data_IF_053017678977
#
_entry.id   IF_053017678977
#
_cell.length_a   1.000
_cell.length_b   1.000
_cell.length_c   1.000
_cell.angle_alpha   90.00
_cell.angle_beta   90.00
_cell.angle_gamma   90.00
#
_symmetry.space_group_name_H-M   'P 1'
#
loop_
_entity.id
_entity.type
_entity.pdbx_description
1 polymer ?
#
# COMPACT_ATOMS: atom_id res chain seq x y z
N UNK A 1 32.80 -5.19 -11.34
CA UNK A 1 31.77 -6.01 -10.73
C UNK A 1 31.87 -7.07 -10.26
N UNK A 2 30.56 -7.44 -9.14
CA UNK A 2 30.30 -8.43 -8.06
C UNK A 2 29.17 -9.73 -8.92
N UNK A 3 29.61 -10.97 -9.09
CA UNK A 3 28.88 -11.94 -9.58
C UNK A 3 27.65 -12.96 -8.68
N UNK A 4 28.10 -12.82 -7.06
CA UNK A 4 27.58 -12.97 -6.02
C UNK A 4 25.68 -12.97 -6.28
N UNK A 5 25.10 -13.97 -6.69
CA UNK A 5 23.53 -13.48 -6.26
C UNK A 5 23.07 -13.44 -4.62
N UNK A 6 22.50 -12.44 -4.64
CA UNK A 6 22.14 -12.16 -3.94
C UNK A 6 20.79 -12.39 -3.70
N UNK A 7 19.60 -11.80 -1.90
CA UNK A 7 18.49 -11.92 -2.23
C UNK A 7 18.16 -10.62 -0.94
N UNK A 8 17.11 -9.93 -0.99
CA UNK A 8 16.51 -9.07 -0.06
C UNK A 8 16.61 -9.70 1.47
N UNK A 9 16.66 -10.85 1.53
CA UNK A 9 16.35 -12.21 2.88
C UNK A 9 17.90 -12.02 3.47
N UNK A 10 18.87 -11.84 2.83
CA UNK A 10 20.27 -11.82 3.26
C UNK A 10 20.71 -10.99 3.63
N UNK A 11 19.93 -9.61 3.78
CA UNK A 11 20.24 -8.19 4.09
C UNK A 11 20.60 -9.13 5.65
N UNK A 12 19.29 -8.91 6.32
CA UNK A 12 19.28 -9.52 7.51
C UNK A 12 20.22 -9.68 8.69
N UNK A 13 20.44 -11.30 8.00
CA UNK A 13 21.79 -12.05 8.38
C UNK A 13 23.10 -10.82 8.44
N UNK A 14 23.15 -10.53 7.40
CA UNK A 14 24.36 -9.63 7.06
C UNK A 14 24.32 -8.59 7.98
N UNK A 15 23.66 -7.82 8.45
CA UNK A 15 23.91 -6.59 9.25
C UNK A 15 23.94 -7.03 10.88
N UNK A 16 23.11 -8.60 11.27
CA UNK A 16 23.46 -9.06 12.29
C UNK A 16 25.24 -9.28 12.40
N UNK A 17 25.91 -10.33 11.55
CA UNK A 17 26.78 -10.59 11.41
C UNK A 17 27.84 -9.35 11.51
N UNK A 18 27.57 -8.41 10.89
CA UNK A 18 28.45 -7.22 11.17
C UNK A 18 28.38 -6.51 12.42
N UNK A 19 27.08 -6.51 12.93
CA UNK A 19 27.11 -6.51 14.51
C UNK A 19 27.44 -7.35 15.41
N UNK A 20 28.24 -7.92 14.99
CA UNK A 20 28.86 -9.04 15.93
C UNK A 20 27.86 -9.95 16.76
N UNK A 21 26.69 -10.19 16.35
CA UNK A 21 25.81 -10.70 16.49
C UNK A 21 25.37 -12.22 15.74
N UNK A 22 26.55 -13.04 16.55
CA UNK A 22 26.74 -14.06 15.38
C UNK A 22 25.87 -15.43 15.36
N UNK A 23 24.16 -15.15 15.92
CA UNK A 23 23.62 -16.27 16.14
C UNK A 23 21.84 -15.80 15.59
N UNK A 24 21.73 -14.93 14.89
CA UNK A 24 20.27 -15.19 14.43
C UNK A 24 19.55 -16.53 13.19
N UNK A 25 19.44 -17.44 14.55
CA UNK A 25 19.25 -19.16 13.94
C UNK A 25 17.89 -19.23 13.65
N UNK A 26 17.47 -18.76 12.74
CA UNK A 26 15.95 -18.69 12.47
C UNK A 26 15.61 -17.98 11.06
N UNK A 27 16.87 -17.23 10.55
CA UNK A 27 16.85 -16.29 9.26
C UNK A 27 16.74 -17.25 7.75
N UNK A 28 15.96 -17.61 7.08
CA UNK A 28 15.88 -17.83 5.81
C UNK A 28 16.95 -17.57 5.07
N UNK A 29 17.34 -16.02 5.24
CA UNK A 29 18.57 -15.27 4.30
C UNK A 29 19.88 -15.97 4.70
N UNK A 30 20.97 -15.57 4.32
CA UNK A 30 22.56 -16.04 4.57
C UNK A 30 23.20 -14.65 4.77
N UNK A 31 24.51 -14.70 5.52
CA UNK A 31 24.86 -13.36 5.32
C UNK A 31 25.99 -13.42 4.09
N UNK A 32 25.89 -12.14 3.56
CA UNK A 32 27.40 -12.33 2.50
C UNK A 32 27.95 -11.20 2.68
N UNK A 33 28.93 -10.63 4.24
CA UNK A 33 29.54 -10.11 4.64
C UNK A 33 30.79 -10.17 4.07
N UNK A 34 31.39 -11.67 3.70
CA UNK A 34 32.50 -11.87 2.93
C UNK A 34 32.62 -11.29 2.05
N UNK A 35 31.61 -11.05 1.12
CA UNK A 35 31.32 -9.71 -0.78
C UNK A 35 32.04 -8.78 0.07
N UNK A 36 32.07 -8.18 1.03
CA UNK A 36 33.00 -6.81 0.81
C UNK A 36 34.19 -6.71 0.83
N UNK A 37 34.90 -7.98 1.53
CA UNK A 37 36.47 -7.95 1.22
C UNK A 37 37.04 -8.76 0.58
N UNK A 38 36.27 -9.44 -0.04
CA UNK A 38 36.34 -10.84 -1.06
C UNK A 38 35.69 -10.53 -2.76
N UNK A 39 36.68 -10.08 -3.37
CA UNK A 39 35.63 -9.80 -4.93
C UNK A 39 34.93 -10.93 -5.40
N UNK A 40 35.64 -12.72 -4.74
CA UNK A 40 35.63 -13.52 -5.41
C UNK A 40 34.86 -14.96 -4.45
N UNK A 41 34.31 -14.20 -3.26
CA UNK A 41 33.67 -15.11 -2.46
C UNK A 41 32.71 -15.40 -2.66
N UNK A 42 31.84 -16.65 -2.08
CA UNK A 42 30.89 -17.74 -3.08
C UNK A 42 29.92 -16.87 -2.66
N UNK A 43 28.01 -17.23 -3.39
CA UNK A 43 27.46 -16.88 -3.18
C UNK A 43 26.67 -17.00 -1.92
N UNK A 44 26.18 -16.35 -1.22
CA UNK A 44 25.76 -17.42 -0.07
C UNK A 44 24.31 -17.95 -0.47
N UNK A 45 23.66 -18.20 -1.64
CA UNK A 45 22.63 -19.13 -1.77
C UNK A 45 23.21 -19.54 -3.79
N UNK A 46 22.88 -20.50 -3.46
CA UNK A 46 22.52 -20.91 -5.14
C UNK A 46 21.54 -21.10 -5.61
N UNK A 47 20.47 -20.83 -5.18
CA UNK A 47 19.08 -21.48 -5.37
C UNK A 47 17.73 -20.21 -4.50
N UNK A 48 17.08 -19.65 -4.92
CA UNK A 48 15.60 -19.13 -4.96
C UNK A 48 14.95 -18.89 -5.80
N UNK A 49 13.64 -19.28 -4.80
CA UNK A 49 11.90 -19.61 -5.62
C UNK A 49 11.66 -17.99 -5.54
N UNK A 50 10.67 -17.97 -6.54
CA UNK A 50 9.45 -16.78 -6.18
C UNK A 50 8.12 -17.35 -6.55
N UNK A 51 7.06 -17.11 -5.91
CA UNK A 51 5.86 -16.57 -6.15
C UNK A 51 5.35 -15.32 -5.62
N UNK A 52 4.14 -14.94 -6.22
CA UNK A 52 3.41 -13.77 -6.38
C UNK A 52 2.08 -14.01 -7.40
N UNK A 53 1.10 -14.52 -6.83
CA UNK A 53 -0.19 -14.40 -7.54
C UNK A 53 -0.26 -15.45 -8.76
N UNK A 54 0.39 -16.68 -8.55
CA UNK A 54 0.20 -17.36 -9.33
C UNK A 54 1.54 -17.61 -10.26
N UNK A 55 2.08 -16.32 -10.54
CA UNK A 55 3.28 -16.36 -11.24
C UNK A 55 4.56 -16.87 -10.52
N UNK A 56 5.36 -17.67 -11.06
CA UNK A 56 6.35 -18.36 -10.26
C UNK A 56 7.57 -18.48 -11.04
N UNK A 57 9.29 -18.20 -10.54
CA UNK A 57 10.34 -17.97 -10.78
C UNK A 57 11.11 -18.96 -9.69
N UNK A 58 12.26 -19.57 -10.60
CA UNK A 58 12.77 -20.05 -9.44
C UNK A 58 14.42 -19.86 -10.28
N UNK A 59 15.67 -19.29 -9.48
CA UNK A 59 17.48 -19.19 -9.59
C UNK A 59 17.88 -20.76 -9.48
N UNK A 60 18.61 -21.01 -10.03
CA UNK A 60 19.73 -21.84 -9.64
C UNK A 60 21.30 -21.88 -10.39
N UNK A 61 22.15 -21.14 -9.95
CA UNK A 61 23.40 -21.86 -10.12
C UNK A 61 23.61 -20.81 -11.68
N UNK A 62 22.82 -19.78 -11.57
CA UNK A 62 22.41 -18.77 -12.72
C UNK A 62 22.14 -19.23 -14.07
N UNK A 63 21.08 -20.03 -13.74
CA UNK A 63 19.97 -20.43 -14.86
C UNK A 63 18.63 -19.80 -13.74
N UNK A 64 17.73 -19.27 -14.71
CA UNK A 64 16.51 -18.48 -14.04
C UNK A 64 15.55 -19.23 -15.38
N UNK A 65 14.48 -20.23 -14.13
CA UNK A 65 13.00 -20.67 -14.96
C UNK A 65 12.18 -19.54 -14.67
N UNK A 66 11.17 -18.88 -15.34
CA UNK A 66 9.87 -18.06 -15.22
C UNK A 66 8.94 -18.60 -15.78
N UNK A 67 7.58 -18.18 -14.76
CA UNK A 67 6.01 -18.86 -15.68
C UNK A 67 5.48 -17.80 -15.27
N UNK A 68 4.87 -17.29 -16.61
CA UNK A 68 3.18 -16.62 -16.49
C UNK A 68 2.24 -17.60 -16.30
N UNK A 69 1.79 -17.19 -15.27
CA UNK A 69 0.12 -17.54 -14.43
C UNK A 69 -1.09 -17.08 -15.21
N UNK A 70 -2.02 -17.24 -16.16
CA UNK A 70 -3.12 -16.44 -16.03
C UNK A 70 -4.30 -17.18 -15.39
N UNK A 71 -4.89 -15.71 -14.45
CA UNK A 71 -5.83 -16.08 -13.58
C UNK A 71 -7.12 -17.43 -13.92
N UNK A 72 -7.33 -18.14 -13.07
CA UNK A 72 -8.27 -19.71 -13.41
C UNK A 72 -7.68 -20.62 -14.09
N UNK A 73 -6.30 -20.39 -14.73
CA UNK A 73 -6.00 -21.41 -15.75
C UNK A 73 -5.18 -22.70 -14.41
N UNK A 74 -4.87 -23.86 -15.25
CA UNK A 74 -4.17 -24.96 -14.24
C UNK A 74 -2.81 -24.60 -14.98
N UNK A 75 -2.03 -24.13 -13.22
CA UNK A 75 -1.12 -24.47 -13.23
C UNK A 75 0.04 -25.12 -13.76
N UNK A 76 -0.07 -26.81 -14.22
CA UNK A 76 0.24 -27.39 -14.60
C UNK A 76 0.32 -27.36 -16.22
N UNK A 77 -0.67 -25.90 -16.87
CA UNK A 77 -0.08 -26.22 -18.20
C UNK A 77 0.52 -24.70 -18.46
N UNK A 78 1.02 -24.10 -17.80
CA UNK A 78 1.66 -22.78 -17.14
C UNK A 78 2.90 -23.05 -18.43
N UNK A 79 2.86 -21.73 -19.31
CA UNK A 79 4.23 -21.90 -20.49
C UNK A 79 5.45 -21.13 -19.30
N UNK A 80 6.63 -21.99 -19.31
CA UNK A 80 7.89 -21.75 -18.56
C UNK A 80 9.19 -21.46 -19.62
N UNK A 81 9.98 -20.21 -19.37
CA UNK A 81 10.34 -20.26 -20.07
C UNK A 81 11.88 -19.91 -19.19
N UNK A 82 13.09 -19.88 -19.95
CA UNK A 82 14.50 -20.43 -19.44
C UNK A 82 15.72 -19.51 -20.26
N UNK A 83 16.13 -18.79 -19.25
CA UNK A 83 17.99 -18.31 -19.08
C UNK A 83 18.68 -18.42 -18.67
N UNK A 84 20.05 -18.52 -19.16
CA UNK A 84 20.95 -18.74 -18.35
C UNK A 84 21.67 -16.59 -18.00
N UNK A 85 21.28 -16.64 -17.16
CA UNK A 85 21.71 -14.95 -16.36
C UNK A 85 22.58 -14.59 -16.53
N UNK A 86 23.80 -15.81 -16.41
CA UNK A 86 25.44 -15.43 -16.58
C UNK A 86 25.61 -14.57 -18.31
N UNK A 87 25.27 -15.49 -19.11
CA UNK A 87 25.44 -15.36 -20.45
C UNK A 87 24.60 -13.99 -20.74
N UNK A 88 23.23 -13.67 -20.20
CA UNK A 88 22.38 -13.01 -20.72
C UNK A 88 21.42 -12.73 -19.55
N UNK A 89 22.50 -11.54 -19.10
CA UNK A 89 21.46 -11.24 -17.76
C UNK A 89 20.02 -10.06 -18.10
N UNK A 90 20.08 -9.24 -18.99
CA UNK A 90 18.99 -9.17 -19.42
C UNK A 90 17.56 -10.00 -19.50
N UNK A 91 17.61 -11.28 -19.91
CA UNK A 91 16.72 -12.17 -20.14
C UNK A 91 15.63 -12.85 -21.43
N UNK A 92 16.76 -11.61 -22.30
CA UNK A 92 16.29 -11.47 -23.46
C UNK A 92 15.82 -12.29 -24.94
N UNK A 93 16.82 -13.49 -24.37
CA UNK A 93 16.96 -15.04 -25.63
C UNK A 93 16.20 -16.20 -24.33
N UNK A 94 15.20 -16.57 -24.71
CA UNK A 94 14.46 -17.53 -23.82
C UNK A 94 14.92 -19.28 -24.47
N UNK A 95 15.93 -19.80 -23.50
CA UNK A 95 16.61 -20.82 -24.12
C UNK A 95 15.71 -22.16 -23.72
N UNK A 96 13.95 -22.04 -23.19
CA UNK A 96 13.15 -23.05 -22.79
C UNK A 96 12.98 -24.12 -24.12
N UNK A 97 13.34 -23.72 -25.48
CA UNK A 97 13.28 -24.57 -26.63
C UNK A 97 14.33 -25.50 -26.99
N UNK A 98 15.65 -24.77 -26.67
CA UNK A 98 17.06 -25.51 -26.91
C UNK A 98 17.25 -26.04 -25.88
N UNK A 99 16.86 -26.40 -24.13
CA UNK A 99 17.23 -26.93 -23.38
C UNK A 99 16.17 -27.27 -22.47
N UNK A 100 15.60 -28.01 -23.18
CA UNK A 100 14.54 -28.58 -22.54
C UNK A 100 14.19 -29.66 -21.04
N UNK A 101 15.77 -30.26 -21.13
CA UNK A 101 16.12 -30.71 -19.50
C UNK A 101 16.26 -29.94 -18.17
N UNK A 102 17.18 -29.01 -18.94
CA UNK A 102 17.84 -28.10 -18.27
C UNK A 102 16.03 -27.44 -17.19
N UNK A 103 14.79 -27.01 -17.99
CA UNK A 103 13.95 -26.49 -17.84
C UNK A 103 13.22 -27.07 -16.99
N UNK A 104 12.91 -28.67 -17.61
CA UNK A 104 12.64 -29.40 -16.15
C UNK A 104 12.90 -29.88 -15.08
N UNK A 105 14.30 -29.92 -15.12
CA UNK A 105 15.06 -30.02 -13.57
C UNK A 105 14.69 -28.48 -12.63
N UNK A 106 14.87 -27.52 -13.29
CA UNK A 106 14.26 -26.06 -12.99
C UNK A 106 12.42 -26.11 -12.47
N UNK A 107 12.09 -26.40 -12.91
CA UNK A 107 10.70 -26.69 -12.67
C UNK A 107 10.26 -27.50 -11.38
N UNK A 108 10.47 -28.99 -11.40
CA UNK A 108 10.95 -29.72 -10.09
C UNK A 108 11.59 -29.24 -9.07
N UNK A 109 12.88 -28.44 -9.29
CA UNK A 109 13.00 -27.50 -8.00
C UNK A 109 12.35 -26.35 -7.79
N UNK A 110 11.69 -25.57 -8.60
CA UNK A 110 10.70 -24.78 -7.77
C UNK A 110 9.64 -25.47 -7.17
N UNK A 111 8.96 -26.49 -7.67
CA UNK A 111 8.10 -27.38 -6.93
C UNK A 111 8.97 -28.00 -5.58
N UNK A 112 9.95 -28.24 -5.48
CA UNK A 112 10.38 -28.70 -4.29
C UNK A 112 10.56 -27.74 -3.14
N UNK A 113 11.06 -26.72 -3.50
CA UNK A 113 11.19 -25.65 -2.74
C UNK A 113 10.11 -24.54 -2.46
N UNK A 114 8.73 -24.71 -3.43
CA UNK A 114 7.53 -24.32 -2.83
C UNK A 114 6.97 -24.93 -1.47
N UNK A 115 7.21 -26.49 -1.83
CA UNK A 115 6.62 -27.78 -0.78
C UNK A 115 7.47 -27.19 0.55
N UNK A 116 9.10 -27.39 0.64
CA UNK A 116 9.37 -27.06 1.50
C UNK A 116 9.32 -26.00 2.49
N UNK A 117 8.78 -24.70 1.95
CA UNK A 117 8.29 -23.00 2.20
C UNK A 117 7.17 -22.74 1.98
N UNK A 118 6.26 -24.02 2.80
CA UNK A 118 4.87 -23.91 2.67
C UNK A 118 3.94 -22.68 1.65
N UNK A 119 4.15 -22.87 0.53
CA UNK A 119 4.06 -22.09 -0.69
C UNK A 119 2.25 -22.91 -0.78
N UNK A 120 2.10 -23.17 -0.79
CA UNK A 120 1.23 -23.96 -1.07
C UNK A 120 -0.44 -23.69 0.09
N UNK A 121 -1.84 -23.53 -0.84
CA UNK A 121 -1.96 -23.42 -1.56
C UNK A 121 -1.41 -22.58 -2.57
N UNK A 122 -1.06 -22.07 -4.13
CA UNK A 122 -1.39 -21.43 -4.79
C UNK A 122 -2.78 -20.27 -4.94
N UNK A 123 -2.38 -19.01 -5.50
CA UNK A 123 -3.30 -18.21 -5.09
C UNK A 123 -3.17 -17.24 -6.79
N UNK A 124 -3.81 -17.47 -7.27
CA UNK A 124 -4.10 -16.46 -8.58
C UNK A 124 -4.98 -15.56 -8.23
N UNK A 125 -5.63 -15.09 -7.16
CA UNK A 125 -6.02 -13.51 -7.22
C UNK A 125 -5.25 -12.51 -7.17
N UNK A 126 -5.59 -11.45 -7.76
CA UNK A 126 -4.54 -10.67 -8.55
C UNK A 126 -4.43 -9.16 -7.43
N UNK A 127 -3.68 -8.44 -7.07
CA UNK A 127 -4.29 -7.07 -6.42
C UNK A 127 -5.29 -6.76 -6.37
N UNK A 128 -5.98 -6.59 -7.25
CA UNK A 128 -7.14 -5.79 -7.52
C UNK A 128 -8.62 -6.98 -6.96
N UNK A 129 -8.33 -8.01 -7.07
CA UNK A 129 -9.25 -9.10 -6.81
C UNK A 129 -9.57 -9.18 -5.06
N UNK A 130 -7.84 -8.41 -4.39
CA UNK A 130 -7.76 -9.02 -3.18
C UNK A 130 -8.51 -7.52 -2.29
N UNK A 131 -8.28 -6.57 -2.95
CA UNK A 131 -8.49 -5.14 -2.57
C UNK A 131 -10.42 -4.82 -2.95
N UNK A 132 -11.09 -5.86 -4.16
CA UNK A 132 -12.26 -5.91 -4.26
C UNK A 132 -12.88 -7.06 -3.55
N UNK A 133 -12.14 -7.89 -2.84
CA UNK A 133 -12.40 -8.23 -1.72
C UNK A 133 -13.53 -7.79 -0.90
N UNK A 134 -14.72 -7.61 -0.46
CA UNK A 134 -15.47 -6.99 0.50
C UNK A 134 -15.82 -8.25 1.71
N UNK A 135 -15.39 -8.15 3.07
CA UNK A 135 -15.67 -8.84 4.01
C UNK A 135 -17.25 -8.61 3.92
N UNK A 136 -18.22 -9.70 4.47
CA UNK A 136 -19.52 -9.78 4.18
C UNK A 136 -20.18 -8.71 5.37
N UNK A 137 -19.21 -8.27 6.73
CA UNK A 137 -19.40 -7.99 7.91
C UNK A 137 -18.67 -7.36 7.97
N UNK A 138 -17.34 -6.56 7.03
CA UNK A 138 -16.74 -5.85 7.40
C UNK A 138 -17.33 -3.57 7.81
N UNK A 139 -16.33 -3.40 8.12
CA UNK A 139 -16.44 -1.82 8.04
C UNK A 139 -16.75 -1.08 6.53
N UNK A 140 -16.59 -1.60 5.44
CA UNK A 140 -16.83 -1.56 4.36
C UNK A 140 -18.30 -2.20 3.75
N UNK A 141 -18.97 -2.35 4.22
CA UNK A 141 -20.58 -3.30 4.18
C UNK A 141 -21.24 -1.97 4.56
N UNK A 142 -21.02 -1.32 5.68
CA UNK A 142 -22.03 -0.58 6.51
C UNK A 142 -21.89 1.00 5.56
N UNK A 143 -23.48 1.62 5.92
CA UNK A 143 -23.80 2.77 5.16
C UNK A 143 -23.36 3.36 6.20
N UNK A 144 -23.42 3.44 7.47
CA UNK A 144 -22.66 4.42 8.56
C UNK A 144 -21.95 3.91 9.35
N UNK A 145 -21.15 4.72 10.14
CA UNK A 145 -20.00 4.10 10.47
C UNK A 145 -19.84 5.01 11.87
N UNK A 146 -19.99 4.87 13.06
CA UNK A 146 -19.31 6.03 14.15
C UNK A 146 -18.21 6.03 14.89
N UNK A 147 -16.95 6.48 15.06
CA UNK A 147 -15.99 6.62 15.40
C UNK A 147 -15.29 7.72 16.06
N UNK A 148 -14.65 7.16 16.90
CA UNK A 148 -13.97 8.14 17.72
C UNK A 148 -12.36 9.00 17.95
N UNK A 149 -12.08 9.86 18.65
CA UNK A 149 -10.36 9.91 18.70
C UNK A 149 -10.07 9.32 19.64
N UNK A 150 -8.29 8.91 18.95
CA UNK A 150 -7.58 7.50 19.79
C UNK A 150 -8.01 6.25 19.91
N UNK A 151 -8.76 5.92 19.02
CA UNK A 151 -9.11 4.71 17.97
C UNK A 151 -8.08 4.16 16.72
N UNK A 152 -7.06 4.37 17.00
CA UNK A 152 -5.92 3.64 16.37
C UNK A 152 -5.88 3.93 14.79
N UNK A 153 -5.30 4.01 14.53
CA UNK A 153 -5.23 3.89 12.86
C UNK A 153 -5.97 3.07 12.13
N UNK A 154 -6.85 3.10 11.07
CA UNK A 154 -7.46 1.86 10.19
C UNK A 154 -7.08 1.79 9.31
N UNK A 155 -6.83 0.60 8.54
CA UNK A 155 -6.11 0.71 7.34
C UNK A 155 -6.95 0.56 6.51
N UNK A 156 -6.46 1.06 5.34
CA UNK A 156 -7.41 1.48 4.19
C UNK A 156 -7.77 0.48 3.69
N UNK A 157 -7.57 -0.44 3.34
CA UNK A 157 -8.65 -2.01 2.86
C UNK A 157 -9.30 -2.53 3.72
N UNK A 158 -9.37 -1.64 5.01
CA UNK A 158 -10.39 -2.16 6.15
C UNK A 158 -12.04 -1.05 6.08
N UNK A 159 -11.40 0.04 5.56
CA UNK A 159 -12.08 1.00 4.63
C UNK A 159 -13.02 1.10 3.76
N UNK A 160 -14.23 1.92 4.10
CA UNK A 160 -15.08 2.47 3.03
C UNK A 160 -14.02 3.24 1.94
N UNK A 161 -13.77 3.46 0.98
CA UNK A 161 -13.37 4.09 -0.11
C UNK A 161 -14.09 4.96 -0.59
N UNK A 162 -13.56 6.49 0.05
CA UNK A 162 -14.69 7.49 -0.71
C UNK A 162 -14.01 7.77 -2.25
N UNK A 163 -13.45 6.84 -2.87
CA UNK A 163 -12.86 7.36 -4.44
C UNK A 163 -14.29 7.12 -5.41
N UNK A 164 -15.45 6.64 -4.98
CA UNK A 164 -16.45 6.30 -5.96
C UNK A 164 -17.87 6.47 -5.61
N UNK A 165 -18.02 6.77 -4.23
CA UNK A 165 -19.14 7.27 -3.60
C UNK A 165 -19.39 8.29 -2.81
N UNK A 166 -20.89 8.51 -3.00
CA UNK A 166 -20.91 10.47 -1.94
C UNK A 166 -21.63 9.47 -0.97
N UNK A 167 -20.79 10.93 0.49
CA UNK A 167 -20.23 10.25 1.21
C UNK A 167 -20.66 11.43 2.00
N UNK A 168 -20.99 11.14 3.62
CA UNK A 168 -20.72 12.42 4.74
C UNK A 168 -19.54 11.97 5.32
N UNK A 169 -19.19 13.47 5.76
CA UNK A 169 -18.36 13.17 7.32
C UNK A 169 -18.85 13.96 7.94
N UNK A 170 -19.46 13.64 9.42
CA UNK A 170 -19.59 14.68 10.46
C UNK A 170 -19.00 14.93 11.56
N UNK A 171 -18.28 15.77 12.29
CA UNK A 171 -18.08 15.39 13.36
C UNK A 171 -18.35 16.54 14.61
N UNK A 172 -19.28 15.59 15.65
CA UNK A 172 -19.63 15.94 16.73
C UNK A 172 -18.06 16.84 17.31
N UNK A 173 -18.74 18.01 18.75
CA UNK A 173 -17.67 18.25 19.05
C UNK A 173 -18.48 18.57 20.45
N UNK A 174 -17.63 18.11 21.67
CA UNK A 174 -17.46 17.62 23.13
C UNK A 174 -18.08 19.73 23.70
N UNK A 175 -17.20 19.95 23.43
CA UNK A 175 -17.47 22.08 23.65
C UNK A 175 -17.91 22.49 22.39
N UNK A 176 -18.31 23.44 22.06
CA UNK A 176 -18.37 24.42 20.96
C UNK A 176 -17.06 25.33 20.34
N UNK A 177 -17.03 25.09 18.88
CA UNK A 177 -15.86 25.24 18.81
C UNK A 177 -15.99 27.16 17.79
N UNK A 178 -14.74 27.39 17.41
CA UNK A 178 -15.04 28.66 16.54
C UNK A 178 -13.69 29.33 16.18
N UNK A 179 -13.19 30.34 15.53
CA UNK A 179 -12.38 31.15 15.22
C UNK A 179 -11.18 30.76 15.65
N UNK A 180 -10.94 30.82 17.19
CA UNK A 180 -10.21 30.76 18.03
C UNK A 180 -9.38 29.48 18.50
N UNK A 181 -10.60 28.44 18.14
CA UNK A 181 -9.84 27.30 18.02
C UNK A 181 -9.00 27.03 17.60
N UNK A 182 -7.73 26.35 18.26
CA UNK A 182 -6.18 26.20 17.74
C UNK A 182 -6.57 25.37 16.25
N UNK A 183 -7.18 24.49 16.03
CA UNK A 183 -7.26 23.67 15.27
C UNK A 183 -6.88 22.42 15.29
N UNK A 184 -6.80 21.35 14.14
CA UNK A 184 -7.09 19.69 14.39
C UNK A 184 -7.78 19.06 13.22
N UNK A 185 -7.01 18.13 13.03
CA UNK A 185 -7.48 17.00 12.12
C UNK A 185 -8.70 16.46 12.85
N UNK A 186 -10.04 16.25 11.62
CA UNK A 186 -11.22 15.72 12.40
C UNK A 186 -11.27 14.53 11.86
N UNK A 187 -11.27 14.27 10.38
CA UNK A 187 -10.88 12.77 9.56
C UNK A 187 -9.86 12.88 9.00
N UNK A 188 -8.53 12.63 9.08
CA UNK A 188 -7.80 12.05 7.18
C UNK A 188 -7.73 11.14 7.01
N UNK A 189 -7.89 10.57 5.36
CA UNK A 189 -7.55 9.59 5.03
C UNK A 189 -6.46 9.74 3.83
N UNK A 190 -5.56 8.34 3.84
CA UNK A 190 -5.01 8.89 2.48
C UNK A 190 -3.24 9.59 3.06
N UNK A 191 -2.69 10.30 1.87
CA UNK A 191 -1.40 11.06 2.04
C UNK A 191 -1.36 11.79 1.24
N UNK A 192 -0.10 12.67 0.95
CA UNK A 192 -0.03 13.47 -0.21
C UNK A 192 -0.08 13.31 -1.84
N UNK A 193 -0.06 11.85 -1.68
CA UNK A 193 -0.10 11.11 -3.14
C UNK A 193 -1.48 10.97 -3.56
N UNK A 194 -2.55 10.55 -2.12
CA UNK A 194 -3.67 10.30 -2.78
C UNK A 194 -4.49 10.36 -1.56
N UNK A 195 -5.20 11.13 -1.11
CA UNK A 195 -6.47 11.20 0.00
C UNK A 195 -7.28 12.15 0.12
N UNK A 196 -7.72 12.51 1.64
CA UNK A 196 -8.46 13.40 1.73
C UNK A 196 -8.45 13.81 3.32
N UNK A 197 -7.95 15.41 3.70
CA UNK A 197 -8.15 15.73 5.15
C UNK A 197 -9.43 16.66 5.36
N UNK A 198 -10.25 16.32 6.32
CA UNK A 198 -11.39 17.27 6.78
C UNK A 198 -10.65 17.92 8.32
N UNK A 199 -10.44 19.05 8.47
CA UNK A 199 -9.71 19.85 9.56
C UNK A 199 -10.14 21.28 9.88
N UNK A 200 -9.67 21.49 10.90
CA UNK A 200 -9.65 23.20 11.28
C UNK A 200 -8.33 23.62 11.47
N UNK A 201 -8.25 24.88 11.01
CA UNK A 201 -7.09 25.46 10.82
C UNK A 201 -6.96 26.70 10.53
N UNK A 202 -6.48 27.76 11.57
CA UNK A 202 -6.24 29.36 11.13
C UNK A 202 -7.63 29.65 11.35
N UNK A 203 -8.68 29.29 12.24
CA UNK A 203 -10.06 30.27 12.14
C UNK A 203 -11.31 29.73 11.35
N UNK A 204 -10.68 28.45 10.32
CA UNK A 204 -11.70 27.84 9.01
C UNK A 204 -11.58 26.43 9.09
N UNK A 205 -12.64 26.27 8.56
CA UNK A 205 -13.08 24.83 8.31
C UNK A 205 -12.40 24.18 6.96
N UNK A 206 -11.77 23.82 6.76
CA UNK A 206 -10.91 22.87 5.52
C UNK A 206 -11.67 21.57 5.37
N UNK A 207 -12.15 21.37 3.81
CA UNK A 207 -11.70 19.89 3.60
C UNK A 207 -10.86 20.10 1.96
N UNK A 208 -9.42 19.30 2.01
CA UNK A 208 -8.83 18.75 1.05
C UNK A 208 -8.83 17.79 0.06
N UNK A 209 -8.70 17.55 -1.07
CA UNK A 209 -8.09 16.26 -1.08
C UNK A 209 -6.95 16.54 -2.03
N UNK A 210 -6.36 15.49 -2.39
CA UNK A 210 -5.31 15.34 -2.92
C UNK A 210 -4.96 14.21 -4.43
N UNK A 211 -4.62 14.23 -4.92
CA UNK A 211 -4.22 13.29 -5.87
C UNK A 211 -3.03 13.05 -6.74
N UNK A 212 -1.85 12.57 -6.51
CA UNK A 212 -0.88 12.22 -7.47
C UNK A 212 -0.16 13.99 -7.93
N UNK A 213 0.17 14.87 -6.56
CA UNK A 213 0.64 15.93 -6.95
C UNK A 213 -0.30 17.52 -7.33
N UNK A 214 -1.83 16.85 -7.15
CA UNK A 214 -3.00 17.88 -7.64
C UNK A 214 -3.61 17.39 -6.19
N UNK A 215 -4.28 18.65 -5.75
CA UNK A 215 -4.39 19.45 -4.52
C UNK A 215 -6.14 20.17 -5.06
N UNK A 216 -7.19 20.04 -4.24
CA UNK A 216 -8.35 20.54 -4.42
C UNK A 216 -8.96 20.96 -2.82
N UNK A 217 -9.41 22.39 -2.86
CA UNK A 217 -9.29 22.84 -1.43
C UNK A 217 -10.64 23.50 -1.27
N UNK A 218 -11.45 23.54 -0.80
CA UNK A 218 -12.73 23.73 -0.01
C UNK A 218 -12.68 24.15 1.52
N UNK A 219 -12.59 25.68 1.50
CA UNK A 219 -12.67 26.36 3.02
C UNK A 219 -13.78 27.42 3.03
N UNK A 220 -14.10 27.66 4.65
CA UNK A 220 -14.41 28.77 5.00
C UNK A 220 -14.75 28.92 6.84
N UNK A 221 -14.55 30.29 6.64
CA UNK A 221 -14.39 30.75 8.25
C UNK A 221 -15.10 29.96 8.76
N UNK A 222 -15.03 29.89 10.00
CA UNK A 222 -15.59 29.14 11.22
C UNK A 222 -16.41 30.23 11.89
N UNK A 223 -17.80 29.82 12.08
CA UNK A 223 -18.44 30.80 12.64
C UNK A 223 -18.61 29.98 14.37
N UNK A 224 -18.75 31.56 14.98
CA UNK A 224 -18.51 31.02 16.77
C UNK A 224 -19.43 29.98 16.97
N UNK A 225 -19.11 29.26 18.48
CA UNK A 225 -20.46 28.36 19.26
C UNK A 225 -20.18 27.22 18.00
N UNK A 226 -20.08 26.74 17.17
CA UNK A 226 -20.33 25.41 15.88
C UNK A 226 -20.33 24.22 16.83
N UNK A 227 -21.15 23.33 16.94
CA UNK A 227 -21.15 21.90 17.57
C UNK A 227 -20.73 20.76 16.49
N UNK A 228 -20.99 21.28 15.61
CA UNK A 228 -21.06 20.13 14.57
C UNK A 228 -20.25 20.78 13.50
N UNK A 229 -19.37 19.92 12.84
CA UNK A 229 -18.82 20.47 11.48
C UNK A 229 -19.31 19.24 10.59
N UNK A 230 -19.52 19.30 9.50
CA UNK A 230 -19.72 17.98 7.85
C UNK A 230 -19.22 18.85 6.56
N UNK A 231 -18.65 17.67 5.73
CA UNK A 231 -18.37 17.66 4.79
C UNK A 231 -19.46 16.55 3.87
N UNK A 232 -19.77 17.17 3.07
CA UNK A 232 -20.72 16.01 2.10
C UNK A 232 -20.18 16.35 0.68
N UNK A 233 -19.98 14.55 0.40
CA UNK A 233 -19.14 14.87 -0.93
C UNK A 233 -20.41 13.98 -1.96
N UNK A 234 -20.83 14.28 -3.10
CA UNK A 234 -21.56 13.99 -4.26
C UNK A 234 -20.39 13.36 -5.73
N UNK A 235 -20.44 12.45 -5.63
CA UNK A 235 -19.88 12.19 -6.57
C UNK A 235 -20.91 11.94 -7.53
N UNK A 236 -20.48 12.02 -9.09
CA UNK A 236 -21.09 11.91 -10.33
C UNK A 236 -20.57 11.13 -11.14
N UNK A 237 -21.20 10.59 -12.17
CA UNK A 237 -21.40 9.15 -13.15
C UNK A 237 -19.95 9.69 -14.12
N UNK A 238 -19.10 11.05 -13.55
CA UNK A 238 -18.13 11.39 -14.90
C UNK A 238 -17.01 11.52 -13.42
N UNK A 239 -16.95 10.66 -12.75
CA UNK A 239 -15.88 10.67 -11.39
C UNK A 239 -15.74 11.68 -10.91
N UNK A 240 -16.13 13.45 -11.27
CA UNK A 240 -15.98 14.47 -10.36
C UNK A 240 -16.63 14.37 -9.07
N UNK A 241 -16.95 15.45 -8.17
CA UNK A 241 -17.26 15.56 -7.02
C UNK A 241 -17.89 16.62 -6.44
N UNK A 242 -18.83 17.23 -6.39
CA UNK A 242 -19.12 18.31 -5.64
C UNK A 242 -19.24 18.60 -4.31
N UNK A 243 -18.34 19.18 -3.38
CA UNK A 243 -18.22 19.22 -1.68
C UNK A 243 -18.76 20.27 -1.44
N UNK A 244 -19.38 20.34 -0.54
CA UNK A 244 -20.26 20.99 0.55
C UNK A 244 -19.80 21.11 1.85
N UNK A 245 -19.50 21.84 2.33
CA UNK A 245 -18.87 22.44 4.06
C UNK A 245 -20.17 22.94 4.75
N UNK A 246 -20.73 22.48 6.27
CA UNK A 246 -21.49 22.77 6.58
C UNK A 246 -20.41 23.03 7.99
N UNK A 247 -21.36 24.25 8.92
CA UNK A 247 -21.32 24.25 10.17
C UNK A 247 -22.89 24.41 10.95
N UNK A 248 -23.14 23.39 11.58
CA UNK A 248 -24.41 23.02 12.47
C UNK A 248 -25.05 22.43 11.28
N UNK A 249 -26.61 23.21 10.82
CA UNK A 249 -26.92 23.18 9.82
C UNK A 249 -27.06 24.65 8.43
N UNK A 250 -25.78 25.25 8.61
CA UNK A 250 -25.56 26.03 8.04
C UNK A 250 -24.68 25.85 6.59
N UNK A 251 -24.68 25.69 5.31
CA UNK A 251 -23.93 25.53 4.40
C UNK A 251 -22.73 26.86 4.56
N UNK A 252 -21.70 26.66 4.64
CA UNK A 252 -20.27 27.43 5.06
C UNK A 252 -19.81 27.99 3.09
N UNK A 253 -19.19 26.33 2.65
CA UNK A 253 -18.91 26.71 1.80
C UNK A 253 -19.31 25.62 0.32
N UNK A 254 -18.92 25.90 -0.66
CA UNK A 254 -18.89 24.40 -2.00
C UNK A 254 -17.77 25.02 -2.92
N UNK A 255 -17.26 23.54 -3.12
CA UNK A 255 -16.34 23.43 -3.80
C UNK A 255 -16.54 22.00 -5.47
N UNK A 256 -15.51 21.40 -6.37
CA UNK A 256 -15.85 20.84 -6.57
C UNK A 256 -14.43 20.26 -6.98
N UNK A 257 -14.13 18.50 -6.86
CA UNK A 257 -12.99 18.07 -7.39
C UNK A 257 -13.49 17.05 -8.42
N UNK A 258 -12.36 17.98 -9.15
CA UNK A 258 -12.33 17.39 -11.03
C UNK A 258 -12.41 16.14 -11.55
N UNK A 259 -11.33 15.47 -10.09
CA UNK A 259 -11.62 14.05 -10.41
C UNK A 259 -11.10 13.46 -9.16
N UNK A 260 -12.56 12.40 -8.71
CA UNK A 260 -12.18 11.49 -7.52
C UNK A 260 -11.78 9.81 -8.32
N UNK A 261 -10.88 9.31 -7.86
CA UNK A 261 -10.30 8.54 -8.62
C UNK A 261 -9.85 7.54 -7.23
N UNK A 262 -9.63 5.86 -7.26
CA UNK A 262 -9.15 4.94 -6.67
C UNK A 262 -7.93 5.73 -6.29
N UNK A 263 -7.47 5.98 -5.26
CA UNK A 263 -5.89 6.89 -5.02
C UNK A 263 -5.47 5.17 -4.34
N UNK A 264 -4.15 5.19 -4.84
CA UNK A 264 -3.27 3.97 -4.75
C UNK A 264 -1.99 4.71 -2.88
N UNK A 265 -3.22 4.83 -2.22
CA UNK A 265 -2.18 5.69 -0.83
C UNK A 265 -2.46 4.36 -0.11
N UNK A 266 -1.27 4.22 0.84
CA UNK A 266 -1.36 3.01 1.88
C UNK A 266 -1.51 3.64 2.87
N UNK A 267 -1.32 4.69 3.17
CA UNK A 267 -2.06 4.87 4.59
C UNK A 267 -3.67 5.23 4.38
N UNK A 268 -4.40 4.32 5.83
CA UNK A 268 -5.74 4.35 6.02
C UNK A 268 -6.32 5.85 6.37
N UNK A 269 -7.07 5.40 7.31
CA UNK A 269 -8.12 6.90 7.69
C UNK A 269 -7.73 7.15 9.23
N UNK A 270 -7.60 8.17 10.18
CA UNK A 270 -6.75 8.27 11.23
C UNK A 270 -8.57 9.40 11.51
N UNK A 271 -9.10 9.46 13.20
CA UNK A 271 -9.54 10.12 13.39
C UNK A 271 -9.03 11.36 14.21
N UNK A 272 -9.24 12.51 14.77
CA UNK A 272 -8.91 13.10 15.64
C UNK A 272 -7.69 13.69 15.70
N UNK A 273 -6.96 13.32 14.52
CA UNK A 273 -5.54 13.61 14.20
C UNK A 273 -4.82 12.80 13.07
N UNK A 274 -4.34 13.26 12.07
CA UNK A 274 -3.49 13.08 11.17
C UNK A 274 -1.70 12.37 11.51
N UNK A 275 -1.90 11.55 11.68
CA UNK A 275 -0.63 10.91 12.45
C UNK A 275 0.85 10.35 11.52
N UNK A 276 0.43 10.25 10.28
CA UNK A 276 1.13 9.77 9.11
C UNK A 276 1.57 11.08 8.45
N UNK A 277 1.72 10.77 7.03
CA UNK A 277 2.57 11.30 5.82
C UNK A 277 1.07 12.39 5.59
N UNK A 278 1.40 13.78 5.73
CA UNK A 278 -0.20 14.43 5.86
C UNK A 278 -0.46 14.64 4.36
N UNK A 279 -1.98 14.77 3.89
CA UNK A 279 -2.81 14.83 2.94
C UNK A 279 -2.21 16.48 2.80
N UNK A 280 -2.33 17.14 3.49
CA UNK A 280 -2.57 18.63 3.30
C UNK A 280 -0.72 19.09 3.55
N UNK A 281 -0.61 20.34 2.80
CA UNK A 281 0.70 20.66 3.17
C UNK A 281 0.48 22.40 3.71
N UNK A 282 -0.79 22.47 4.56
CA UNK A 282 -1.12 23.70 5.77
C UNK A 282 -0.71 22.82 6.88
N UNK A 283 -0.66 21.67 6.96
CA UNK A 283 0.09 21.14 8.50
C UNK A 283 1.01 20.40 8.79
N UNK A 284 1.79 20.06 9.66
CA UNK A 284 2.65 19.20 10.04
C UNK A 284 2.31 18.20 10.62
N UNK A 285 2.03 17.02 10.14
CA UNK A 285 1.76 15.57 11.09
C UNK A 285 2.77 15.60 12.46
N UNK A 286 2.29 14.95 13.48
CA UNK A 286 0.75 14.73 13.81
C UNK A 286 0.51 15.98 13.89
N UNK A 287 -1.04 16.06 13.49
CA UNK A 287 -1.76 17.71 13.93
C UNK A 287 -3.24 16.96 14.47
N UNK A 288 -3.06 17.04 15.83
CA UNK A 288 -4.34 16.20 16.68
C UNK A 288 -5.26 17.41 16.87
N UNK A 289 -6.37 16.85 16.99
CA UNK A 289 -7.65 17.66 17.81
C UNK A 289 -7.55 18.01 18.77
N UNK A 290 -7.13 18.70 19.64
CA UNK A 290 -7.70 19.18 20.83
C UNK A 290 -8.47 18.80 21.73
#
# INVERSE_FOLDING_TARGET
>A
ARQQFLHAVDIAPTLMSLAGEAKAADFDGRSFEASFGERDAPAPRSVQYWEMFGRRAIYADGWKAISAHEKGEDYERDGWRLYDTRADFSESRDLAAEEPARLKEMQALWWKEAERNAVFPLDDRTLVDIIQFRQPNGLMSRSEITLYPGQGHIPQISMVTASERSMEITAHFTAPVGPEHPGGVLAASGDRHGGYSFYLNDGRLWFEHARIGKRCEVSEALPQGVRRASVVIHVGDDHSAQVLLFADRTRLAEGRIPLVSTHLSFWGLDVGRDAGLPVSARYEAPFAFP
#
